data_IF_869798737348
#
_entry.id   IF_869798737348
#
_cell.length_a   1.000
_cell.length_b   1.000
_cell.length_c   1.000
_cell.angle_alpha   90.00
_cell.angle_beta   90.00
_cell.angle_gamma   90.00
#
_symmetry.space_group_name_H-M   'P 1'
#
loop_
_entity.id
_entity.type
_entity.pdbx_description
1 polymer ?
#
# COMPACT_ATOMS: atom_id res chain seq x y z
N UNK A 1 7.16 -1.02 7.62
CA UNK A 1 6.27 -1.91 7.11
C UNK A 1 6.76 -3.31 7.18
N UNK A 2 5.76 -4.47 7.31
CA UNK A 2 6.18 -5.82 7.61
C UNK A 2 7.13 -6.36 6.16
N UNK A 3 7.71 -7.31 6.66
CA UNK A 3 8.59 -8.23 5.72
C UNK A 3 8.02 -9.76 5.73
N UNK A 4 6.96 -10.08 4.37
CA UNK A 4 7.08 -11.30 4.34
C UNK A 4 7.24 -12.06 3.52
N UNK A 5 8.04 -13.43 3.72
CA UNK A 5 8.77 -14.25 2.69
C UNK A 5 8.02 -15.82 2.93
N UNK A 6 7.92 -16.37 2.04
CA UNK A 6 7.97 -17.90 2.29
C UNK A 6 8.12 -18.95 0.73
N UNK A 7 7.28 -20.43 0.83
CA UNK A 7 7.54 -21.22 0.38
C UNK A 7 6.87 -22.53 0.01
N UNK A 8 6.38 -22.82 -1.10
CA UNK A 8 5.73 -24.22 -1.07
C UNK A 8 6.48 -24.98 -1.65
N UNK A 9 6.76 -26.58 -1.26
CA UNK A 9 7.06 -27.25 -2.34
C UNK A 9 6.85 -28.71 -1.77
N UNK A 10 6.60 -29.48 -3.26
CA UNK A 10 6.65 -31.13 -2.77
C UNK A 10 8.03 -31.61 -3.14
N UNK A 11 9.45 -31.58 -2.93
CA UNK A 11 10.06 -32.51 -3.76
C UNK A 11 11.75 -32.05 -2.71
N UNK A 12 11.53 -31.28 -1.63
CA UNK A 12 12.64 -30.40 -1.12
C UNK A 12 13.64 -31.25 -0.17
N UNK A 13 14.51 -31.07 0.06
CA UNK A 13 15.30 -31.30 1.21
C UNK A 13 15.33 -30.35 2.29
N UNK A 14 14.13 -30.46 2.94
CA UNK A 14 13.82 -29.56 4.43
C UNK A 14 14.84 -28.73 4.77
N UNK A 15 16.05 -29.20 4.62
CA UNK A 15 17.63 -28.70 5.07
C UNK A 15 17.58 -27.23 4.42
N UNK A 16 17.69 -27.42 3.06
CA UNK A 16 17.90 -26.10 2.39
C UNK A 16 17.31 -25.49 2.18
N UNK A 17 15.64 -25.78 2.40
CA UNK A 17 14.95 -24.18 2.30
C UNK A 17 14.48 -23.35 3.48
N UNK A 18 14.96 -24.25 4.47
CA UNK A 18 15.25 -23.12 6.27
C UNK A 18 15.98 -22.17 5.39
N UNK A 19 17.54 -22.55 5.43
CA UNK A 19 18.51 -21.76 5.08
C UNK A 19 18.31 -20.55 3.73
N UNK A 20 17.26 -20.62 3.05
CA UNK A 20 16.81 -20.04 1.92
C UNK A 20 15.55 -19.34 2.58
N UNK A 21 14.92 -19.12 3.55
CA UNK A 21 13.70 -18.86 3.70
C UNK A 21 14.77 -17.61 4.90
N UNK A 22 15.74 -18.19 5.87
CA UNK A 22 16.49 -17.29 6.39
C UNK A 22 17.37 -16.23 5.44
N UNK A 23 17.81 -16.67 4.72
CA UNK A 23 18.65 -15.42 4.00
C UNK A 23 17.23 -14.39 3.72
N UNK A 24 16.16 -15.33 2.61
CA UNK A 24 14.90 -14.10 2.26
C UNK A 24 14.86 -13.28 3.47
N UNK A 25 14.70 -13.98 4.63
CA UNK A 25 13.97 -12.62 6.18
C UNK A 25 15.11 -12.14 6.50
N UNK A 26 16.39 -12.31 6.53
CA UNK A 26 17.31 -11.10 6.41
C UNK A 26 17.50 -10.20 5.67
N UNK A 27 17.08 -10.49 4.22
CA UNK A 27 17.14 -9.63 2.94
C UNK A 27 16.32 -8.30 3.39
N UNK A 28 15.33 -8.57 4.09
CA UNK A 28 14.28 -8.01 4.10
C UNK A 28 13.98 -6.94 5.68
N UNK A 29 14.84 -7.81 6.64
CA UNK A 29 15.03 -7.33 8.38
C UNK A 29 14.67 -5.83 8.01
N UNK A 30 15.01 -4.93 7.34
CA UNK A 30 14.86 -3.57 7.41
C UNK A 30 12.97 -3.16 7.27
N UNK A 31 12.34 -3.85 6.91
CA UNK A 31 10.81 -3.90 6.65
C UNK A 31 9.97 -3.69 7.94
N UNK A 32 10.70 -4.67 9.01
CA UNK A 32 10.15 -5.35 10.17
C UNK A 32 11.38 -5.63 11.31
N UNK A 33 11.95 -4.50 12.08
CA UNK A 33 13.40 -4.54 12.66
C UNK A 33 12.60 -5.61 14.01
N UNK A 34 11.20 -5.16 14.67
CA UNK A 34 11.19 -5.43 15.89
C UNK A 34 10.79 -7.02 15.93
N UNK A 35 10.90 -7.86 15.16
CA UNK A 35 10.82 -9.19 15.32
C UNK A 35 11.01 -10.10 14.33
N UNK A 36 11.57 -10.99 13.92
CA UNK A 36 11.14 -12.20 13.29
C UNK A 36 10.72 -13.55 13.51
N UNK A 37 10.19 -14.31 12.98
CA UNK A 37 9.52 -15.45 12.92
C UNK A 37 9.50 -15.99 11.73
N UNK A 38 9.82 -17.49 12.15
CA UNK A 38 9.23 -18.77 10.99
C UNK A 38 8.73 -19.99 11.24
N UNK A 39 7.65 -19.93 10.37
CA UNK A 39 7.22 -21.72 10.79
C UNK A 39 7.26 -22.47 9.24
N UNK A 40 7.55 -23.49 10.11
CA UNK A 40 7.43 -24.75 8.63
C UNK A 40 6.33 -26.05 8.70
N UNK A 41 5.96 -26.13 7.80
CA UNK A 41 5.05 -27.63 8.41
C UNK A 41 5.92 -28.31 7.07
N UNK A 42 5.37 -29.45 6.64
CA UNK A 42 5.95 -30.42 5.84
C UNK A 42 6.53 -29.92 4.66
N UNK A 43 5.81 -29.42 3.26
CA UNK A 43 6.06 -28.64 2.23
C UNK A 43 5.68 -26.85 2.15
N UNK A 44 5.58 -26.66 3.22
CA UNK A 44 5.66 -25.43 3.32
C UNK A 44 6.86 -24.80 4.61
N UNK A 45 7.12 -23.20 4.24
CA UNK A 45 7.71 -22.61 5.12
C UNK A 45 7.30 -20.72 5.07
N UNK A 46 7.07 -20.63 5.86
CA UNK A 46 7.08 -19.27 6.29
C UNK A 46 6.89 -18.40 7.56
N UNK A 47 7.37 -16.68 6.58
CA UNK A 47 8.57 -16.37 7.50
C UNK A 47 7.99 -14.86 7.47
N UNK A 48 8.22 -14.02 8.69
CA UNK A 48 7.65 -12.80 8.94
C UNK A 48 9.13 -11.76 10.07
N UNK A 49 8.75 -10.46 8.95
CA UNK A 49 9.33 -9.70 10.04
C UNK A 49 8.61 -8.34 10.18
N UNK A 50 8.13 -8.08 11.90
CA UNK A 50 7.10 -7.12 12.44
C UNK A 50 8.01 -5.93 12.41
N UNK A 51 7.17 -5.05 12.06
CA UNK A 51 6.65 -3.61 12.41
C UNK A 51 5.68 -4.10 12.94
N UNK A 52 5.98 -3.41 14.33
CA UNK A 52 4.71 -3.50 15.48
C UNK A 52 3.87 -2.39 15.26
N UNK A 53 2.53 -2.06 15.12
CA UNK A 53 1.60 -0.89 15.29
C UNK A 53 0.58 -1.47 15.33
N UNK A 54 -0.30 -2.08 15.76
CA UNK A 54 -1.42 -2.60 16.34
C UNK A 54 -1.06 -4.05 17.16
N UNK A 55 -1.68 -3.93 18.38
CA UNK A 55 -1.10 -5.00 19.34
C UNK A 55 0.91 -5.36 20.03
N UNK A 56 0.92 -4.17 20.46
CA UNK A 56 2.77 -4.72 20.81
C UNK A 56 3.07 -5.78 21.58
N UNK A 57 2.15 -6.95 21.61
CA UNK A 57 2.56 -7.91 22.30
C UNK A 57 3.08 -8.57 21.74
N UNK A 58 4.24 -9.63 22.48
CA UNK A 58 4.86 -10.25 21.85
C UNK A 58 4.00 -11.58 21.46
N UNK A 59 2.35 -12.03 21.96
CA UNK A 59 1.69 -12.64 21.28
C UNK A 59 1.14 -12.84 20.35
N UNK A 60 0.97 -11.40 19.46
CA UNK A 60 1.13 -11.10 18.42
C UNK A 60 1.79 -11.20 17.40
N UNK A 61 3.06 -11.98 17.46
CA UNK A 61 4.16 -11.86 16.46
C UNK A 61 3.59 -13.44 15.59
N UNK A 62 4.26 -13.03 14.58
CA UNK A 62 3.92 -13.33 13.21
C UNK A 62 5.23 -14.32 12.62
N UNK A 63 4.34 -16.00 12.39
CA UNK A 63 4.03 -16.14 11.51
C UNK A 63 2.72 -16.80 12.97
N UNK A 64 1.46 -16.31 12.88
CA UNK A 64 0.32 -16.17 13.77
C UNK A 64 -0.21 -17.86 13.37
N UNK A 65 -0.71 -18.44 14.75
CA UNK A 65 -1.77 -19.66 14.51
C UNK A 65 -2.80 -19.45 15.21
N UNK A 66 -3.66 -19.98 14.65
CA UNK A 66 -5.20 -19.62 15.34
C UNK A 66 -5.81 -20.96 14.46
N UNK A 67 -6.17 -21.66 15.35
CA UNK A 67 -6.89 -23.21 15.19
C UNK A 67 -5.40 -23.74 14.35
N UNK A 68 -6.35 -24.48 13.23
CA UNK A 68 -5.95 -25.12 12.04
C UNK A 68 -4.96 -23.88 11.36
N UNK A 69 -4.84 -23.19 11.16
CA UNK A 69 -4.59 -21.60 10.18
C UNK A 69 -3.52 -21.17 10.58
N UNK A 70 -2.23 -21.15 9.77
CA UNK A 70 -1.30 -20.28 10.02
C UNK A 70 -0.88 -19.39 8.97
N UNK A 71 -1.22 -18.04 9.22
CA UNK A 71 -0.69 -16.50 8.89
C UNK A 71 0.57 -15.72 8.98
N UNK A 72 1.06 -15.14 7.78
CA UNK A 72 1.96 -14.31 7.76
C UNK A 72 1.95 -12.80 7.01
N UNK A 73 1.08 -11.77 7.49
CA UNK A 73 0.34 -11.24 6.56
C UNK A 73 1.28 -9.36 7.06
N UNK A 74 1.58 -9.09 5.91
CA UNK A 74 1.77 -7.75 5.59
C UNK A 74 0.92 -6.40 5.78
N UNK A 75 0.26 -5.79 6.75
CA UNK A 75 -0.70 -4.94 6.09
C UNK A 75 -1.35 -4.42 7.70
N UNK A 76 -2.74 -3.89 7.59
CA UNK A 76 -3.11 -3.12 8.43
C UNK A 76 -4.52 -3.28 8.11
N UNK A 77 -6.00 -4.08 8.97
CA UNK A 77 -7.05 -4.46 8.53
C UNK A 77 -7.56 -3.27 9.38
N UNK A 78 -7.96 -1.99 9.05
CA UNK A 78 -8.72 -0.51 10.16
C UNK A 78 -9.81 -1.13 10.53
N UNK A 79 -10.36 -1.41 9.98
CA UNK A 79 -12.00 -2.46 10.53
C UNK A 79 -11.87 -3.41 10.94
N UNK A 80 -10.52 -3.86 12.10
CA UNK A 80 -11.07 -5.10 12.86
C UNK A 80 -11.83 -4.87 13.86
N UNK A 81 -12.15 -4.19 14.46
CA UNK A 81 -12.71 -3.75 15.49
C UNK A 81 -14.11 -4.16 15.60
N UNK A 82 -14.48 -3.82 14.46
CA UNK A 82 -15.72 -3.82 14.18
C UNK A 82 -16.27 -5.44 13.42
N UNK A 83 -15.25 -6.45 12.57
CA UNK A 83 -14.78 -7.44 12.62
C UNK A 83 -15.06 -8.47 13.45
N UNK A 84 -14.12 -8.04 14.45
CA UNK A 84 -14.16 -8.92 15.82
C UNK A 84 -15.23 -8.86 16.19
N UNK A 85 -16.18 -7.82 16.50
CA UNK A 85 -17.09 -7.52 17.04
C UNK A 85 -18.06 -8.14 16.59
N UNK A 86 -18.07 -8.31 15.14
CA UNK A 86 -19.43 -9.60 14.17
C UNK A 86 -18.57 -11.43 14.37
N UNK A 87 -17.69 -11.25 15.00
CA UNK A 87 -17.39 -13.01 14.95
C UNK A 87 -17.13 -12.94 16.64
N UNK A 88 -17.84 -12.17 17.56
CA UNK A 88 -17.38 -12.47 18.86
C UNK A 88 -19.50 -13.11 19.01
N UNK A 89 -19.62 -12.23 17.96
CA UNK A 89 -21.69 -12.36 18.13
C UNK A 89 -21.57 -14.22 17.57
N UNK A 90 -21.13 -14.68 16.88
CA UNK A 90 -21.06 -15.68 16.13
C UNK A 90 -19.92 -16.98 16.96
N UNK A 91 -19.82 -16.34 18.40
CA UNK A 91 -18.97 -17.50 19.52
C UNK A 91 -17.32 -17.07 18.91
N UNK A 92 -16.67 -16.65 18.25
CA UNK A 92 -15.08 -16.80 18.23
C UNK A 92 -15.18 -16.09 19.22
N UNK A 93 -13.50 -16.63 19.83
CA UNK A 93 -12.23 -16.16 21.13
C UNK A 93 -11.67 -15.65 20.37
N UNK A 94 -10.99 -14.42 20.79
CA UNK A 94 -9.94 -13.75 21.06
C UNK A 94 -8.90 -13.66 22.12
N UNK A 95 -7.64 -14.23 22.08
CA UNK A 95 -6.60 -14.27 22.69
C UNK A 95 -5.12 -12.93 22.57
N UNK A 96 -5.40 -12.27 21.12
CA UNK A 96 -4.89 -10.99 21.30
C UNK A 96 -5.43 -9.37 21.16
N UNK A 97 -5.19 -8.16 21.22
CA UNK A 97 -6.27 -7.18 20.52
C UNK A 97 -5.50 -7.13 19.14
N UNK A 98 -4.97 -8.12 17.97
CA UNK A 98 -4.30 -7.63 16.36
C UNK A 98 -5.41 -8.16 16.07
N UNK A 99 -5.14 -7.42 14.94
CA UNK A 99 -6.00 -7.27 13.53
C UNK A 99 -5.35 -8.69 12.70
N UNK A 100 -4.49 -9.13 12.76
CA UNK A 100 -3.88 -10.31 12.28
C UNK A 100 -4.87 -11.61 13.09
N UNK A 101 -5.45 -11.96 14.23
CA UNK A 101 -5.91 -13.16 15.22
C UNK A 101 -7.61 -12.56 14.37
N UNK A 102 -8.24 -11.50 13.99
CA UNK A 102 -9.29 -11.05 13.59
C UNK A 102 -9.34 -11.61 11.78
N UNK A 103 -8.67 -11.77 11.37
CA UNK A 103 -8.26 -12.37 9.67
C UNK A 103 -8.31 -13.57 9.77
N UNK A 104 -7.61 -14.23 10.91
CA UNK A 104 -7.71 -15.97 10.82
C UNK A 104 -9.14 -16.34 10.96
N UNK A 105 -9.70 -15.64 12.28
CA UNK A 105 -10.57 -16.10 12.63
C UNK A 105 -11.99 -15.74 11.19
N UNK A 106 -11.81 -14.61 10.71
CA UNK A 106 -12.58 -14.26 9.31
C UNK A 106 -12.69 -15.13 8.06
N UNK A 107 -11.11 -15.74 7.94
CA UNK A 107 -11.21 -16.50 6.92
C UNK A 107 -11.55 -17.97 7.85
N UNK A 108 -11.64 -17.94 8.74
CA UNK A 108 -12.61 -19.60 9.43
C UNK A 108 -13.96 -19.74 9.38
N UNK A 109 -14.34 -18.23 9.77
CA UNK A 109 -16.10 -18.26 9.43
C UNK A 109 -16.37 -17.79 8.03
N UNK A 110 -15.86 -17.44 6.94
CA UNK A 110 -15.81 -17.55 5.30
C UNK A 110 -15.38 -17.19 4.26
N UNK A 111 -14.59 -17.97 5.30
CA UNK A 111 -13.31 -18.73 3.71
C UNK A 111 -12.54 -16.99 2.89
N UNK A 112 -12.76 -17.47 1.45
CA UNK A 112 -11.71 -16.37 0.97
C UNK A 112 -12.40 -15.13 1.01
N UNK A 113 -14.08 -15.34 1.15
CA UNK A 113 -14.63 -14.23 1.08
C UNK A 113 -14.36 -12.87 2.03
N UNK A 114 -13.91 -13.40 3.04
CA UNK A 114 -13.28 -12.45 4.33
C UNK A 114 -13.03 -11.13 3.46
N UNK A 115 -12.16 -11.44 2.54
CA UNK A 115 -11.64 -10.20 2.10
C UNK A 115 -12.27 -9.49 1.25
N UNK A 116 -13.35 -9.58 1.09
CA UNK A 116 -14.43 -8.61 0.83
C UNK A 116 -15.01 -7.43 2.16
N UNK A 117 -15.15 -8.00 3.33
CA UNK A 117 -15.31 -7.26 4.43
C UNK A 117 -14.76 -6.14 5.38
N UNK A 118 -13.01 -6.42 4.42
CA UNK A 118 -11.88 -5.84 5.13
C UNK A 118 -11.86 -4.32 4.27
N UNK A 119 -11.78 -3.54 5.37
CA UNK A 119 -11.14 -1.75 4.74
C UNK A 119 -9.85 -1.68 4.89
N UNK A 120 -8.83 -1.79 4.49
CA UNK A 120 -7.56 -1.70 4.93
C UNK A 120 -6.65 -2.10 3.56
N UNK A 121 -5.29 -2.38 4.01
CA UNK A 121 -4.20 -2.83 3.21
C UNK A 121 -3.39 -3.67 3.37
N UNK A 122 -3.42 -4.79 2.47
CA UNK A 122 -2.48 -5.82 2.88
C UNK A 122 -2.08 -6.77 1.61
N UNK A 123 -1.00 -7.66 2.30
CA UNK A 123 -0.35 -8.52 1.23
C UNK A 123 -0.39 -9.76 2.80
N UNK A 124 -1.27 -10.61 2.55
CA UNK A 124 -1.61 -12.04 2.92
C UNK A 124 -1.33 -13.37 2.58
N UNK A 125 -0.86 -14.60 3.40
CA UNK A 125 -0.37 -15.45 3.60
C UNK A 125 -1.46 -16.54 4.60
N UNK A 126 -2.19 -16.87 4.63
CA UNK A 126 -2.70 -18.62 5.12
C UNK A 126 -2.65 -19.55 4.73
N UNK A 127 -1.95 -20.18 5.59
CA UNK A 127 -1.94 -22.00 5.08
C UNK A 127 -3.13 -22.47 6.29
N UNK A 128 -3.57 -23.23 4.91
CA UNK A 128 -4.94 -24.25 5.76
C UNK A 128 -4.29 -25.78 5.74
N UNK A 129 -3.85 -26.18 7.09
CA UNK A 129 -3.39 -27.18 7.26
C UNK A 129 -4.15 -28.22 7.08
N UNK A 130 -6.02 -28.49 7.09
CA UNK A 130 -6.55 -29.90 7.04
C UNK A 130 -6.59 -29.45 5.35
N UNK A 131 -7.04 -28.23 5.29
CA UNK A 131 -7.50 -28.37 3.64
C UNK A 131 -5.96 -28.77 2.60
N UNK A 132 -4.67 -28.45 2.85
CA UNK A 132 -3.59 -28.39 2.06
C UNK A 132 -3.45 -27.11 1.38
N UNK A 133 -4.01 -26.49 1.78
CA UNK A 133 -3.99 -25.34 0.75
C UNK A 133 -3.21 -23.60 1.07
N UNK A 134 -2.61 -23.56 0.58
CA UNK A 134 -2.21 -22.04 0.24
C UNK A 134 -2.98 -20.37 0.09
N UNK A 135 -3.72 -19.46 0.78
CA UNK A 135 -4.59 -18.65 -0.10
C UNK A 135 -3.45 -17.61 0.77
N UNK A 136 -3.37 -16.91 -0.59
CA UNK A 136 -2.72 -15.49 -0.13
C UNK A 136 -3.73 -14.79 -1.25
N UNK A 137 -3.94 -13.53 -0.67
CA UNK A 137 -4.46 -12.17 -1.12
C UNK A 137 -4.18 -10.61 -1.15
N UNK A 138 -4.16 -9.96 -1.94
CA UNK A 138 -3.61 -8.81 -1.86
C UNK A 138 -4.86 -7.77 -1.82
N UNK A 139 -4.54 -6.59 -1.36
CA UNK A 139 -5.44 -5.40 -1.02
C UNK A 139 -6.23 -4.75 -2.45
N UNK A 140 -7.41 -4.21 -2.35
CA UNK A 140 -8.14 -3.63 -3.68
C UNK A 140 -7.48 -2.84 -4.60
N UNK A 141 -5.87 -1.82 -4.12
CA UNK A 141 -5.55 -1.09 -4.74
C UNK A 141 -3.67 -1.83 -4.99
N UNK A 142 -3.77 -2.45 -4.48
CA UNK A 142 -2.47 -3.44 -4.29
C UNK A 142 -1.03 -2.56 -3.85
N UNK A 143 -1.77 -2.02 -2.50
CA UNK A 143 -0.85 -1.00 -1.56
C UNK A 143 0.38 -1.87 -0.80
N UNK A 144 -0.10 -2.82 -0.61
CA UNK A 144 0.71 -4.02 -0.12
C UNK A 144 1.75 -4.69 -1.22
N UNK A 145 3.10 -4.65 -1.14
CA UNK A 145 3.70 -5.70 -2.05
C UNK A 145 3.57 -7.18 -2.06
N UNK A 146 3.08 -7.80 -3.27
CA UNK A 146 3.16 -9.41 -2.96
C UNK A 146 3.57 -9.62 -4.28
N UNK A 147 5.14 -10.40 -4.19
CA UNK A 147 5.58 -10.92 -5.56
C UNK A 147 6.12 -12.39 -5.36
N UNK A 148 5.91 -13.15 -6.38
CA UNK A 148 5.76 -14.75 -6.33
C UNK A 148 7.36 -15.09 -7.58
N UNK A 149 7.83 -16.55 -7.54
CA UNK A 149 8.11 -17.01 -8.65
C UNK A 149 7.14 -18.64 -8.63
N UNK A 150 6.85 -19.26 -9.53
CA UNK A 150 6.42 -20.37 -9.44
C UNK A 150 6.88 -20.97 -10.98
N UNK A 151 7.97 -22.58 -10.79
CA UNK A 151 8.27 -23.26 -11.53
C UNK A 151 7.86 -24.63 -11.21
N UNK A 152 7.30 -25.17 -12.11
CA UNK A 152 6.85 -27.15 -11.64
C UNK A 152 5.63 -26.85 -10.47
N UNK A 153 5.94 -27.13 -9.47
CA UNK A 153 5.21 -27.47 -8.05
C UNK A 153 6.13 -26.22 -7.30
N UNK A 154 6.91 -25.93 -7.55
CA UNK A 154 7.46 -24.80 -6.41
C UNK A 154 7.27 -23.67 -6.19
N UNK A 155 7.11 -23.41 -5.29
CA UNK A 155 5.83 -21.56 -5.42
C UNK A 155 6.94 -21.20 -4.05
N UNK A 156 7.39 -19.91 -4.72
CA UNK A 156 8.15 -18.67 -3.38
C UNK A 156 7.44 -17.42 -3.61
N UNK A 157 7.09 -16.47 -2.42
CA UNK A 157 6.92 -15.70 -2.46
C UNK A 157 7.57 -14.59 -1.65
N UNK A 158 7.21 -13.00 -1.80
CA UNK A 158 8.01 -12.18 -0.74
C UNK A 158 7.85 -10.83 -1.15
N UNK A 159 7.79 -10.10 0.15
CA UNK A 159 7.58 -8.71 -0.35
C UNK A 159 8.45 -7.38 -1.48
N UNK A 160 9.62 -8.44 -1.54
CA UNK A 160 10.55 -7.81 -2.52
C UNK A 160 11.03 -8.41 -3.23
N UNK A 161 11.78 -8.22 -4.45
CA UNK A 161 12.40 -8.83 -5.52
C UNK A 161 13.72 -9.53 -4.83
N UNK A 162 14.26 -8.11 -4.07
CA UNK A 162 15.96 -8.81 -3.40
C UNK A 162 15.45 -10.82 -2.72
N UNK A 163 14.78 -10.52 -2.16
CA UNK A 163 14.57 -11.98 -1.48
C UNK A 163 14.34 -12.90 -2.34
N UNK A 164 13.35 -12.68 -3.52
CA UNK A 164 13.04 -13.94 -4.25
C UNK A 164 14.08 -13.90 -5.15
N UNK A 165 15.60 -13.24 -5.41
CA UNK A 165 16.70 -13.68 -6.15
C UNK A 165 17.83 -14.16 -5.50
N UNK A 166 17.50 -14.38 -3.86
CA UNK A 166 17.81 -15.85 -3.37
C UNK A 166 17.31 -17.30 -3.23
N UNK A 167 16.64 -17.48 -4.14
CA UNK A 167 15.90 -17.95 -4.49
C UNK A 167 16.54 -19.35 -5.67
N UNK A 168 15.84 -20.79 -5.54
CA UNK A 168 16.61 -21.37 -6.51
C UNK A 168 16.12 -21.58 -7.89
N UNK A 169 14.85 -20.74 -7.65
CA UNK A 169 13.94 -20.47 -9.15
C UNK A 169 13.97 -19.46 -9.96
N UNK A 170 15.12 -18.26 -9.25
CA UNK A 170 15.36 -17.32 -9.56
C UNK A 170 16.37 -17.27 -10.99
N UNK A 171 16.01 -16.51 -12.01
CA UNK A 171 16.69 -16.19 -13.13
C UNK A 171 16.73 -14.34 -13.29
N UNK A 172 18.07 -14.56 -13.54
CA UNK A 172 18.11 -12.78 -14.31
C UNK A 172 18.11 -11.89 -15.14
N UNK A 173 16.92 -13.31 -16.37
CA UNK A 173 16.29 -12.49 -17.36
C UNK A 173 15.57 -11.65 -17.19
N UNK A 174 16.05 -10.30 -17.42
CA UNK A 174 15.14 -9.12 -18.02
C UNK A 174 13.90 -9.55 -18.72
N UNK A 175 12.98 -8.78 -18.51
CA UNK A 175 11.26 -8.37 -18.71
C UNK A 175 11.43 -7.32 -20.31
N UNK A 176 11.84 -7.10 -21.36
CA UNK A 176 12.44 -5.71 -21.93
C UNK A 176 11.16 -4.87 -22.18
N UNK A 177 9.99 -5.75 -22.53
CA UNK A 177 8.73 -5.00 -22.39
C UNK A 177 8.69 -4.35 -21.33
N UNK A 178 8.41 -5.01 -20.35
CA UNK A 178 8.28 -3.93 -19.16
C UNK A 178 9.52 -2.67 -18.74
N UNK A 179 10.98 -3.02 -19.14
CA UNK A 179 11.68 -2.15 -19.26
C UNK A 179 11.07 -1.06 -20.52
N UNK A 180 10.83 -1.33 -21.52
CA UNK A 180 9.83 -0.83 -22.62
C UNK A 180 8.82 0.83 -21.98
N UNK A 181 8.40 0.09 -20.69
CA UNK A 181 7.12 0.58 -20.44
C UNK A 181 7.32 1.16 -19.37
N UNK A 182 8.64 1.43 -18.89
CA UNK A 182 8.83 1.90 -17.32
C UNK A 182 9.45 3.34 -17.74
N UNK A 183 10.19 3.01 -19.20
CA UNK A 183 10.97 4.32 -19.28
C UNK A 183 10.36 4.95 -20.11
N UNK A 184 9.43 4.63 -21.36
CA UNK A 184 8.25 5.34 -22.11
C UNK A 184 7.37 5.82 -21.48
N UNK A 185 6.93 5.06 -20.55
CA UNK A 185 5.62 5.44 -20.06
C UNK A 185 5.10 5.63 -18.31
N UNK A 186 6.51 5.51 -17.77
CA UNK A 186 6.67 5.45 -16.11
C UNK A 186 5.99 4.38 -15.51
N UNK A 187 5.78 3.28 -16.62
CA UNK A 187 4.80 1.97 -15.75
C UNK A 187 5.68 1.06 -15.35
N UNK A 188 5.95 1.16 -13.80
CA UNK A 188 6.65 0.18 -13.03
C UNK A 188 6.03 -1.12 -12.94
N UNK A 189 4.67 -1.09 -13.17
CA UNK A 189 4.31 -2.70 -13.12
C UNK A 189 2.77 -2.22 -14.44
N UNK A 190 2.76 -3.68 -14.58
CA UNK A 190 1.47 -3.95 -15.98
C UNK A 190 1.38 -5.36 -15.70
N UNK A 191 -0.16 -5.22 -15.47
CA UNK A 191 -0.76 -6.36 -14.80
C UNK A 191 -0.16 -7.32 -13.80
N UNK A 192 0.53 -8.83 -14.24
CA UNK A 192 1.00 -9.32 -13.31
C UNK A 192 2.75 -9.29 -13.40
N UNK A 193 3.30 -8.62 -14.38
CA UNK A 193 4.86 -8.60 -14.66
C UNK A 193 5.26 -7.52 -13.84
N UNK A 194 6.59 -8.40 -14.08
CA UNK A 194 8.03 -7.43 -13.48
C UNK A 194 9.23 -6.82 -14.26
N UNK A 195 9.84 -6.46 -14.18
CA UNK A 195 11.26 -5.85 -14.48
C UNK A 195 12.18 -7.37 -14.87
N UNK A 196 11.56 -8.41 -14.28
CA UNK A 196 12.20 -9.80 -14.21
C UNK A 196 11.27 -10.97 -14.50
N UNK A 197 11.78 -11.96 -15.61
CA UNK A 197 10.57 -12.54 -16.52
C UNK A 197 9.62 -13.23 -15.43
N UNK A 198 11.15 -14.01 -14.92
CA UNK A 198 10.44 -15.07 -13.91
C UNK A 198 9.54 -14.50 -12.43
N UNK A 199 9.52 -13.54 -12.08
CA UNK A 199 8.78 -12.86 -10.92
C UNK A 199 7.79 -12.28 -11.16
N UNK A 200 6.82 -12.61 -10.78
CA UNK A 200 5.25 -12.35 -10.95
C UNK A 200 5.18 -10.92 -9.73
N UNK A 201 3.96 -10.70 -10.15
CA UNK A 201 3.28 -9.57 -9.09
C UNK A 201 1.72 -9.84 -8.75
N UNK A 202 1.22 -10.51 -7.80
CA UNK A 202 -0.28 -10.42 -7.45
C UNK A 202 -1.06 -9.14 -7.91
N UNK A 203 -1.74 -9.18 -8.83
CA UNK A 203 -2.61 -8.08 -9.38
C UNK A 203 -3.32 -7.19 -8.21
N UNK A 204 -3.50 -6.08 -8.00
CA UNK A 204 -4.70 -5.79 -6.78
C UNK A 204 -5.71 -6.24 -7.42
N UNK A 205 -6.37 -6.40 -6.05
CA UNK A 205 -8.03 -6.79 -5.61
C UNK A 205 -7.91 -8.95 -6.28
N UNK A 206 -7.20 -9.21 -5.86
CA UNK A 206 -6.62 -10.82 -6.06
C UNK A 206 -6.44 -11.50 -5.55
N UNK A 207 -7.08 -13.07 -5.30
CA UNK A 207 -6.29 -14.14 -4.80
C UNK A 207 -6.00 -15.04 -4.98
N UNK A 208 -5.27 -15.72 -4.76
CA UNK A 208 -4.23 -17.31 -5.23
C UNK A 208 -4.09 -17.85 -4.21
N UNK A 209 -4.51 -18.76 -4.86
CA UNK A 209 -4.71 -20.24 -4.47
C UNK A 209 -3.65 -21.38 -4.43
N UNK A 210 -3.06 -22.16 -4.07
CA UNK A 210 -1.81 -22.97 -4.50
C UNK A 210 -2.46 -24.21 -3.47
N UNK A 211 -2.64 -25.39 -3.89
CA UNK A 211 -3.17 -26.35 -3.96
C UNK A 211 -2.36 -27.77 -4.64
N UNK A 212 -1.36 -28.37 -3.96
CA UNK A 212 -0.67 -29.40 -4.88
C UNK A 212 0.05 -29.39 -5.70
N UNK A 213 0.68 -27.80 -5.85
CA UNK A 213 1.78 -27.04 -6.38
C UNK A 213 0.86 -26.25 -7.49
N UNK A 214 -0.38 -26.40 -7.35
CA UNK A 214 -1.18 -25.57 -8.75
C UNK A 214 -1.72 -24.20 -8.35
N UNK A 215 -1.38 -23.46 -9.11
CA UNK A 215 -2.03 -21.83 -8.70
C UNK A 215 -2.90 -21.60 -9.18
N UNK A 216 -4.45 -20.99 -9.15
CA UNK A 216 -5.21 -20.19 -9.52
C UNK A 216 -5.34 -19.09 -9.10
N UNK A 217 -6.09 -18.15 -9.80
CA UNK A 217 -5.62 -16.76 -9.66
C UNK A 217 -7.23 -16.45 -9.68
N UNK A 218 -8.05 -14.92 -8.90
CA UNK A 218 -9.43 -14.65 -8.84
C UNK A 218 -9.15 -13.25 -8.83
N UNK A 219 -10.04 -12.53 -9.17
CA UNK A 219 -10.68 -10.92 -8.59
C UNK A 219 -11.40 -11.61 -7.84
N UNK A 220 -11.25 -10.51 -6.72
CA UNK A 220 -11.95 -10.84 -5.83
C UNK A 220 -13.20 -9.37 -5.97
N UNK A 221 -12.54 -8.15 -6.15
CA UNK A 221 -13.05 -6.38 -6.44
C UNK A 221 -12.77 -6.19 -7.32
N UNK A 222 -13.50 -5.43 -7.75
CA UNK A 222 -13.65 -4.39 -9.44
C UNK A 222 -14.54 -2.99 -8.54
N UNK A 223 -13.80 -1.96 -9.17
CA UNK A 223 -14.44 -0.25 -9.03
C UNK A 223 -15.94 -0.34 -10.10
N UNK A 224 -15.33 -1.12 -10.70
CA UNK A 224 -16.72 -1.39 -12.26
C UNK A 224 -17.78 -1.55 -11.23
N UNK A 225 -18.03 -2.68 -10.48
CA UNK A 225 -19.15 -3.28 -9.96
C UNK A 225 -20.01 -2.65 -9.16
N UNK A 226 -19.45 -0.89 -8.64
CA UNK A 226 -20.09 -0.28 -8.08
C UNK A 226 -21.04 1.06 -8.83
N UNK A 227 -22.03 0.87 -8.91
CA UNK A 227 -23.02 2.04 -9.47
C UNK A 227 -23.36 3.04 -8.52
N UNK A 228 -22.74 4.07 -8.64
CA UNK A 228 -23.14 5.54 -8.15
C UNK A 228 -24.52 6.44 -7.89
N UNK A 229 -25.36 6.13 -7.37
CA UNK A 229 -26.58 6.44 -7.33
C UNK A 229 -26.74 7.77 -7.98
N UNK A 230 -27.00 7.99 -9.18
CA UNK A 230 -26.44 9.26 -10.17
C UNK A 230 -27.78 10.09 -9.99
N UNK A 231 -29.13 10.02 -8.92
CA UNK A 231 -30.07 10.70 -8.49
C UNK A 231 -29.84 12.14 -7.38
N UNK A 232 -28.77 11.63 -6.60
CA UNK A 232 -28.29 12.68 -5.55
C UNK A 232 -28.06 13.88 -6.19
N UNK A 233 -28.53 15.30 -5.53
CA UNK A 233 -27.93 16.58 -5.82
C UNK A 233 -26.34 16.91 -5.36
N UNK A 234 -25.60 17.14 -6.40
CA UNK A 234 -24.17 17.65 -5.94
C UNK A 234 -24.05 18.26 -4.33
N UNK A 235 -24.39 19.02 -3.75
CA UNK A 235 -24.59 19.12 -2.11
C UNK A 235 -24.95 17.84 -1.74
N UNK A 236 -25.77 17.11 -1.27
CA UNK A 236 -26.03 15.47 -1.21
C UNK A 236 -24.42 14.81 -1.24
N UNK A 237 -24.20 14.73 -2.74
CA UNK A 237 -22.76 13.99 -2.70
C UNK A 237 -21.52 14.56 -2.11
N UNK A 238 -21.63 16.19 -2.04
CA UNK A 238 -21.13 16.41 -1.40
C UNK A 238 -20.65 16.40 0.61
N UNK A 239 -21.94 16.40 1.51
CA UNK A 239 -22.37 15.42 2.66
C UNK A 239 -21.39 14.31 2.55
N UNK A 240 -22.11 13.16 1.67
CA UNK A 240 -21.79 11.78 1.72
C UNK A 240 -20.30 11.56 1.65
N UNK A 241 -19.29 12.12 0.37
CA UNK A 241 -18.27 11.93 0.64
C UNK A 241 -17.73 12.61 1.71
N UNK A 242 -18.05 13.84 2.08
CA UNK A 242 -17.33 14.34 3.94
C UNK A 242 -17.55 13.29 5.00
N UNK A 243 -18.76 12.91 4.47
CA UNK A 243 -18.89 11.08 5.90
C UNK A 243 -18.02 10.40 5.77
N UNK A 244 -17.50 10.13 4.26
CA UNK A 244 -16.95 8.87 3.90
C UNK A 244 -15.18 9.20 4.42
N UNK A 245 -15.03 10.42 3.95
CA UNK A 245 -14.00 10.72 4.38
C UNK A 245 -13.14 10.82 5.92
N UNK A 246 -14.44 11.40 6.74
CA UNK A 246 -13.77 11.48 8.08
C UNK A 246 -13.97 9.89 8.41
N UNK A 247 -15.06 9.09 8.15
CA UNK A 247 -14.59 8.37 8.67
C UNK A 247 -13.73 7.22 8.53
N UNK A 248 -13.34 7.37 6.73
CA UNK A 248 -11.77 6.94 6.71
C UNK A 248 -10.90 7.58 7.06
N UNK A 249 -10.79 8.40 7.37
CA UNK A 249 -9.70 8.79 8.45
C UNK A 249 -9.23 8.76 9.74
N UNK A 250 -10.52 8.28 10.48
CA UNK A 250 -10.83 7.43 12.07
C UNK A 250 -10.74 6.18 11.82
N UNK A 251 -10.69 5.67 10.97
CA UNK A 251 -10.20 4.37 10.73
C UNK A 251 -8.98 3.92 10.73
N UNK A 252 -7.93 4.81 9.75
CA UNK A 252 -6.75 4.92 9.57
C UNK A 252 -5.89 5.57 10.67
N UNK A 253 -6.71 6.57 11.44
CA UNK A 253 -6.14 6.67 12.56
C UNK A 253 -5.74 5.84 13.98
N UNK A 254 -5.86 4.62 13.88
CA UNK A 254 -5.90 3.43 14.75
C UNK A 254 -4.83 2.90 14.79
N UNK A 255 -4.00 3.25 15.73
CA UNK A 255 -2.37 3.03 16.03
C UNK A 255 -2.37 3.17 17.31
N UNK A 256 -1.51 1.64 18.12
CA UNK A 256 -0.79 1.96 18.79
C UNK A 256 0.26 2.45 19.20
N UNK A 257 1.12 3.09 17.91
CA UNK A 257 2.36 3.55 18.36
C UNK A 257 2.06 5.23 17.59
N UNK A 258 2.70 6.04 17.96
CA UNK A 258 2.95 7.55 17.46
C UNK A 258 2.94 7.35 15.84
N UNK A 259 1.77 8.22 16.20
CA UNK A 259 1.24 8.70 13.98
C UNK A 259 1.75 10.22 13.59
N UNK A 260 1.77 10.49 12.53
CA UNK A 260 2.15 11.68 12.08
C UNK A 260 1.52 11.90 10.69
N UNK A 261 1.49 13.18 10.15
CA UNK A 261 1.00 13.57 8.84
C UNK A 261 2.55 13.87 8.03
N UNK A 262 2.20 13.69 6.55
CA UNK A 262 2.96 14.31 5.48
C UNK A 262 2.09 14.80 5.62
N UNK A 263 2.52 16.48 5.29
CA UNK A 263 1.90 17.89 4.95
C UNK A 263 2.57 18.33 3.79
N UNK A 264 2.17 18.49 2.85
CA UNK A 264 3.05 19.25 1.35
C UNK A 264 2.00 21.09 1.24
N UNK A 265 1.27 20.93 1.74
CA UNK A 265 0.49 22.28 1.32
C UNK A 265 -0.89 22.11 0.18
N UNK A 266 -0.52 21.04 -0.61
CA UNK A 266 -1.54 20.76 -1.28
C UNK A 266 -3.13 20.22 -0.77
N UNK A 267 -4.01 20.38 -1.62
CA UNK A 267 -4.72 20.18 -1.40
C UNK A 267 -5.66 18.84 -0.42
N UNK A 268 -5.08 17.97 -1.11
CA UNK A 268 -5.30 16.33 0.00
C UNK A 268 -4.73 16.33 1.12
N UNK A 269 -2.97 16.68 1.03
CA UNK A 269 -2.46 16.62 2.35
C UNK A 269 -2.94 17.34 3.24
N UNK A 270 -3.35 18.63 3.15
CA UNK A 270 -3.92 19.97 3.85
C UNK A 270 -5.54 19.50 4.34
N UNK A 271 -6.33 18.64 3.74
CA UNK A 271 -7.51 18.13 4.23
C UNK A 271 -7.10 17.18 5.17
N UNK A 272 -6.36 16.19 5.25
CA UNK A 272 -6.05 15.06 5.45
C UNK A 272 -5.65 15.58 6.69
N UNK A 273 -4.47 16.60 7.24
CA UNK A 273 -4.24 17.10 8.12
C UNK A 273 -5.21 17.87 9.22
N UNK A 274 -6.14 18.38 8.33
CA UNK A 274 -6.88 18.95 9.05
C UNK A 274 -7.90 18.08 9.57
N UNK A 275 -8.50 16.98 8.77
CA UNK A 275 -9.28 15.72 9.42
C UNK A 275 -8.85 14.89 10.97
N UNK A 276 -6.84 14.86 10.73
CA UNK A 276 -6.63 14.00 11.58
C UNK A 276 -6.53 14.97 13.04
N UNK A 277 -5.79 16.41 12.81
CA UNK A 277 -6.28 17.56 13.61
C UNK A 277 -7.64 17.06 14.60
N UNK A 278 -8.59 17.38 14.18
CA UNK A 278 -10.20 17.68 14.17
C UNK A 278 -10.05 16.21 15.00
N UNK A 279 -10.09 15.37 14.33
CA UNK A 279 -10.19 13.72 15.15
C UNK A 279 -9.49 13.78 16.38
N UNK A 280 -8.22 14.06 16.45
CA UNK A 280 -7.64 13.92 17.80
C UNK A 280 -7.12 15.05 18.47
N UNK A 281 -8.48 16.15 18.93
CA UNK A 281 -8.52 17.29 19.54
C UNK A 281 -8.02 17.09 21.03
N UNK A 282 -7.18 18.01 21.19
CA UNK A 282 -6.37 18.07 22.20
C UNK A 282 -5.12 17.28 22.14
N UNK A 283 -4.79 16.70 21.05
CA UNK A 283 -3.31 15.92 21.34
C UNK A 283 -2.75 16.65 19.89
N UNK A 284 -1.12 16.38 20.43
CA UNK A 284 -0.10 16.94 19.56
C UNK A 284 0.00 15.90 18.31
N UNK A 285 0.03 16.74 17.19
CA UNK A 285 0.31 15.30 15.87
C UNK A 285 1.50 16.16 15.26
N UNK A 286 2.40 15.56 14.39
CA UNK A 286 3.39 15.93 14.37
C UNK A 286 3.25 15.82 12.63
N UNK A 287 3.60 16.64 11.41
CA UNK A 287 3.64 17.30 10.54
C UNK A 287 4.92 16.96 9.54
N UNK A 288 4.66 16.75 8.71
CA UNK A 288 6.64 16.77 7.75
C UNK A 288 6.41 17.24 6.90
N UNK A 289 7.20 18.07 6.29
CA UNK A 289 6.95 18.94 4.83
C UNK A 289 8.59 18.92 4.64
N UNK A 290 8.66 18.75 3.35
CA UNK A 290 10.31 18.68 2.15
C UNK A 290 10.52 20.15 1.54
N UNK A 291 11.38 20.62 1.79
CA UNK A 291 11.40 21.90 0.76
C UNK A 291 13.00 22.17 0.71
N UNK A 292 13.19 22.59 -0.65
CA UNK A 292 14.66 23.26 -1.44
C UNK A 292 15.02 23.99 -1.40
N UNK A 293 16.24 24.67 -0.77
CA UNK A 293 16.54 26.03 -0.48
C UNK A 293 17.21 26.73 -2.35
N UNK A 294 16.73 27.27 -2.64
CA UNK A 294 17.73 27.84 -4.02
C UNK A 294 16.55 28.06 -5.12
N UNK A 295 15.56 26.88 -5.47
CA UNK A 295 14.66 26.29 -6.06
C UNK A 295 13.36 28.37 -6.26
N UNK A 296 13.24 28.48 -7.58
CA UNK A 296 12.24 29.35 -7.67
C UNK A 296 10.45 29.07 -6.64
N UNK A 297 10.60 30.59 -5.63
CA UNK A 297 9.53 30.75 -5.05
C UNK A 297 8.36 30.56 -5.27
N UNK A 298 8.32 29.41 -6.13
CA UNK A 298 6.38 29.16 -6.70
C UNK A 298 6.80 27.77 -6.77
N UNK A 299 7.87 26.69 -6.26
CA UNK A 299 7.76 25.36 -5.68
C UNK A 299 8.07 25.35 -4.24
N UNK A 300 7.88 26.49 -3.39
CA UNK A 300 8.20 26.68 -1.48
C UNK A 300 6.62 26.40 -1.25
N UNK A 301 6.30 25.20 -0.33
CA UNK A 301 4.88 24.87 -0.12
C UNK A 301 5.09 25.59 0.95
N UNK A 302 5.81 25.70 1.76
CA UNK A 302 5.47 25.99 3.24
C UNK A 302 5.13 27.84 3.53
N UNK A 303 4.47 28.47 2.64
CA UNK A 303 3.55 29.13 2.79
C UNK A 303 2.07 28.52 3.07
N UNK A 304 1.85 27.72 2.13
CA UNK A 304 0.70 26.94 2.52
C UNK A 304 0.00 25.70 3.67
N UNK A 305 1.54 25.50 3.77
CA UNK A 305 1.39 24.55 5.03
C UNK A 305 1.66 25.41 6.25
N UNK A 306 1.89 26.86 6.30
CA UNK A 306 1.83 28.06 7.36
C UNK A 306 0.57 27.85 7.64
N UNK A 307 -0.42 28.11 6.53
CA UNK A 307 -2.18 28.67 6.34
C UNK A 307 -2.61 27.45 7.34
N UNK A 308 -2.24 26.15 7.29
CA UNK A 308 -2.63 24.58 7.77
C UNK A 308 -2.64 24.86 8.82
N UNK A 309 -1.17 24.80 9.77
CA UNK A 309 -0.84 25.34 11.17
C UNK A 309 -1.23 26.22 11.78
N UNK A 310 -1.30 27.40 11.77
CA UNK A 310 -1.67 28.69 11.81
C UNK A 310 -3.54 28.01 12.47
N UNK A 311 -4.18 27.27 11.40
CA UNK A 311 -5.47 27.09 11.81
C UNK A 311 -5.67 26.19 12.91
N UNK A 312 -4.92 25.48 12.51
CA UNK A 312 -4.82 23.90 13.54
C UNK A 312 -3.80 23.38 14.55
N UNK A 313 -3.62 24.69 16.01
CA UNK A 313 -2.46 25.00 16.47
C UNK A 313 -1.82 23.48 17.00
N UNK A 314 -2.87 22.22 17.34
CA UNK A 314 -2.33 20.84 17.51
C UNK A 314 -1.54 20.39 16.51
N UNK A 315 -1.10 20.62 15.18
CA UNK A 315 -0.30 19.92 14.28
C UNK A 315 0.78 20.94 14.78
N UNK A 316 2.11 19.81 14.79
CA UNK A 316 3.26 20.53 15.20
C UNK A 316 4.57 20.01 13.98
N UNK A 317 4.53 21.65 13.47
CA UNK A 317 5.63 21.25 11.75
C UNK A 317 7.11 20.74 12.02
N UNK A 318 7.61 19.79 11.04
CA UNK A 318 9.00 19.29 11.43
C UNK A 318 9.02 20.13 9.42
N UNK A 319 10.22 20.34 9.55
CA UNK A 319 10.83 20.93 7.57
C UNK A 319 12.36 20.04 7.54
N UNK A 320 12.18 19.55 6.24
CA UNK A 320 13.62 18.98 5.80
C UNK A 320 13.97 19.84 4.55
N UNK A 321 15.10 20.06 4.61
CA UNK A 321 16.13 20.89 3.33
C UNK A 321 17.26 19.61 2.60
N UNK A 322 16.76 18.67 2.14
CA UNK A 322 17.76 18.29 1.77
C UNK A 322 19.11 18.89 0.48
N UNK A 323 19.83 18.85 1.05
CA UNK A 323 21.30 19.39 0.40
C UNK A 323 21.55 18.27 -0.84
N UNK A 324 22.10 18.80 -2.07
CA UNK A 324 22.38 18.10 -3.38
C UNK A 324 23.12 16.81 -3.38
N UNK A 325 24.13 17.36 -2.03
CA UNK A 325 25.03 16.28 -1.74
C UNK A 325 24.34 14.87 -0.92
N UNK A 326 23.21 15.39 -0.31
CA UNK A 326 22.30 14.05 0.22
C UNK A 326 21.42 13.56 -0.42
N UNK A 327 21.06 14.14 -1.43
CA UNK A 327 20.03 13.64 -2.24
C UNK A 327 21.30 12.75 -3.33
N UNK A 328 22.33 12.95 -3.89
CA UNK A 328 22.76 12.12 -4.62
C UNK A 328 23.55 11.20 -3.78
N UNK A 329 23.75 10.90 -2.73
CA UNK A 329 24.05 9.79 -1.70
C UNK A 329 23.16 8.97 -1.35
N UNK A 330 22.12 9.40 -1.04
CA UNK A 330 20.60 8.87 -1.08
C UNK A 330 20.34 7.26 -2.37
N UNK A 331 20.75 8.35 -3.68
CA UNK A 331 20.68 7.27 -4.68
C UNK A 331 20.77 5.84 -4.70
N UNK A 332 22.34 5.19 -4.24
CA UNK A 332 22.45 4.19 -3.78
C UNK A 332 21.46 3.31 -2.75
N UNK A 333 21.30 4.46 -1.67
CA UNK A 333 20.25 3.27 -0.98
C UNK A 333 19.09 3.04 -1.54
N UNK A 334 18.19 3.80 -2.17
CA UNK A 334 17.23 4.29 -2.44
C UNK A 334 17.59 2.69 -3.61
N UNK A 335 17.81 2.89 -4.47
CA UNK A 335 18.27 1.75 -4.99
C UNK A 335 18.40 0.60 -4.74
N UNK A 336 18.94 -0.01 -3.57
CA UNK A 336 19.52 -1.05 -2.85
C UNK A 336 18.24 -1.83 -2.78
N UNK A 337 17.21 -0.35 -2.01
CA UNK A 337 16.20 -0.95 -1.08
C UNK A 337 14.83 -1.54 -2.18
N UNK A 338 14.89 -0.72 -3.62
CA UNK A 338 13.62 -1.20 -4.36
C UNK A 338 13.95 -2.06 -5.40
N UNK A 339 15.46 -2.49 -5.88
CA UNK A 339 15.63 -3.19 -6.99
C UNK A 339 14.93 -3.19 -8.18
N UNK A 340 14.39 -1.73 -8.49
CA UNK A 340 14.44 -1.31 -9.49
C UNK A 340 14.34 0.42 -10.59
N UNK A 341 13.88 0.54 -11.16
CA UNK A 341 14.22 2.09 -11.48
C UNK A 341 13.29 2.71 -10.93
N UNK A 342 13.37 3.66 -10.29
CA UNK A 342 12.47 4.89 -9.74
C UNK A 342 11.58 5.79 -10.89
N UNK A 343 10.80 5.66 -10.69
CA UNK A 343 9.76 6.45 -11.14
C UNK A 343 9.70 8.13 -10.85
N UNK A 344 10.43 9.19 -10.78
CA UNK A 344 10.46 10.66 -10.63
C UNK A 344 11.04 11.01 -9.40
N UNK A 345 11.38 12.26 -9.18
CA UNK A 345 12.02 13.05 -7.74
C UNK A 345 11.26 12.93 -6.79
N UNK A 346 9.95 12.88 -6.89
CA UNK A 346 8.91 12.59 -5.63
C UNK A 346 9.23 11.37 -4.94
N UNK A 347 9.88 10.31 -5.11
CA UNK A 347 10.17 9.65 -4.44
C UNK A 347 11.49 9.84 -3.75
N UNK A 348 12.06 10.70 -3.82
CA UNK A 348 13.46 11.36 -3.35
C UNK A 348 13.19 12.27 -1.91
N UNK A 349 11.89 13.00 -2.51
CA UNK A 349 11.40 13.95 -1.54
C UNK A 349 10.90 13.10 -0.29
N UNK A 350 9.83 12.39 -0.88
CA UNK A 350 9.11 11.42 0.16
C UNK A 350 10.43 10.70 0.88
N UNK A 351 11.59 9.97 0.23
CA UNK A 351 12.47 9.45 1.41
C UNK A 351 12.93 10.05 2.67
N UNK A 352 13.30 11.47 1.99
CA UNK A 352 13.61 11.97 2.87
C UNK A 352 12.66 12.67 4.20
N UNK A 353 11.62 12.54 3.43
CA UNK A 353 10.36 12.93 4.97
C UNK A 353 10.12 11.79 5.58
N UNK A 354 10.20 10.75 5.03
CA UNK A 354 9.90 9.12 5.93
C UNK A 354 11.37 9.56 6.59
N UNK A 355 12.37 9.64 6.72
CA UNK A 355 13.82 9.35 7.34
C UNK A 355 13.80 10.70 8.26
N UNK A 356 12.93 11.78 8.12
CA UNK A 356 12.85 12.67 9.22
C UNK A 356 11.20 12.45 10.31
N UNK A 357 10.64 12.03 9.64
CA UNK A 357 9.51 11.06 10.57
C UNK A 357 10.13 10.07 11.38
N UNK A 358 10.93 9.14 11.21
CA UNK A 358 11.85 7.92 11.50
C UNK A 358 12.69 8.40 13.10
N UNK A 359 13.24 9.46 12.60
CA UNK A 359 14.16 10.69 14.15
C UNK A 359 13.25 11.14 14.65
N UNK A 360 12.18 11.98 14.17
CA UNK A 360 11.14 12.12 15.21
C UNK A 360 10.36 11.11 15.81
N UNK A 361 10.35 9.87 15.85
CA UNK A 361 9.75 8.93 16.69
C UNK A 361 8.85 8.59 16.09
N UNK A 362 7.90 8.98 15.02
CA UNK A 362 7.15 8.22 14.28
C UNK A 362 7.48 6.86 13.37
N UNK A 363 5.99 6.23 13.39
CA UNK A 363 6.39 4.83 13.22
C UNK A 363 5.46 4.65 11.71
N UNK A 364 4.29 5.43 12.25
CA UNK A 364 3.12 5.77 11.12
C UNK A 364 2.97 6.90 10.32
N UNK A 365 3.09 6.79 9.50
CA UNK A 365 2.55 8.65 8.84
C UNK A 365 1.01 8.21 7.72
N UNK A 366 0.40 9.14 7.94
CA UNK A 366 -0.75 9.17 6.90
C UNK A 366 -0.59 10.69 5.87
N UNK A 367 -0.59 9.92 4.67
CA UNK A 367 -0.10 10.54 3.41
C UNK A 367 -0.99 10.39 1.96
N UNK A 368 -1.13 12.00 1.54
CA UNK A 368 -2.23 12.41 0.87
C UNK A 368 -2.24 11.36 -0.73
N UNK A 369 -1.33 10.17 -0.66
CA UNK A 369 -1.13 9.61 -1.98
C UNK A 369 -2.48 8.93 -2.22
N UNK A 370 -2.28 8.55 -3.47
CA UNK A 370 -3.96 7.72 -3.98
C UNK A 370 -4.94 8.60 -3.86
N UNK A 371 -5.22 10.42 -3.45
CA UNK A 371 -6.39 11.02 -3.86
C UNK A 371 -6.46 11.75 -4.84
N UNK A 372 -5.72 12.37 -5.69
CA UNK A 372 -5.74 12.45 -6.97
C UNK A 372 -6.17 11.72 -8.13
N UNK A 373 -5.55 10.13 -7.63
CA UNK A 373 -6.53 8.39 -8.58
C UNK A 373 -7.67 8.82 -8.47
N UNK A 374 -8.28 8.88 -7.34
CA UNK A 374 -9.56 8.89 -6.69
C UNK A 374 -10.54 10.02 -7.02
N UNK A 375 -10.12 11.07 -6.82
CA UNK A 375 -10.97 12.35 -7.16
C UNK A 375 -10.49 13.10 -8.71
N UNK A 376 -9.68 12.57 -9.60
CA UNK A 376 -9.37 12.74 -10.73
C UNK A 376 -8.54 14.16 -11.18
N UNK A 377 -7.49 14.57 -9.99
CA UNK A 377 -6.45 15.52 -9.63
C UNK A 377 -5.56 16.15 -11.42
N UNK A 378 -5.42 14.24 -11.91
CA UNK A 378 -4.10 14.63 -12.97
C UNK A 378 -4.61 15.39 -13.71
N UNK A 379 -4.00 16.57 -14.60
CA UNK A 379 -4.18 16.93 -16.20
C UNK A 379 -4.77 15.81 -17.23
N UNK A 380 -3.73 14.61 -16.79
CA UNK A 380 -4.22 13.18 -17.86
C UNK A 380 -6.01 13.19 -18.16
N UNK A 381 -6.05 12.90 -16.90
CA UNK A 381 -8.18 12.40 -16.47
C UNK A 381 -8.55 13.79 -17.33
N UNK A 382 -8.19 15.10 -17.28
CA UNK A 382 -9.42 15.76 -18.20
C UNK A 382 -8.90 15.20 -19.53
N UNK A 383 -8.07 15.13 -19.93
CA UNK A 383 -7.49 14.82 -21.53
C UNK A 383 -8.38 13.49 -21.77
N UNK A 384 -8.37 12.45 -21.06
CA UNK A 384 -8.90 11.37 -21.12
C UNK A 384 -10.49 11.68 -21.42
N UNK A 385 -11.36 12.67 -20.14
CA UNK A 385 -13.03 12.72 -19.98
C UNK A 385 -12.77 13.62 -21.54
N UNK A 386 -12.45 14.74 -21.94
CA UNK A 386 -12.78 15.54 -23.37
C UNK A 386 -12.29 14.42 -24.32
N UNK A 387 -11.65 13.18 -24.36
CA UNK A 387 -11.50 12.50 -25.60
C UNK A 387 -12.82 11.33 -25.34
N UNK A 388 -13.28 10.79 -24.00
CA UNK A 388 -14.40 10.03 -24.24
C UNK A 388 -15.61 11.01 -24.44
N UNK A 389 -15.55 12.27 -24.43
CA UNK A 389 -17.24 12.89 -24.30
C UNK A 389 -17.09 13.03 -26.16
N UNK A 390 -15.89 13.45 -26.64
CA UNK A 390 -15.81 13.37 -28.12
C UNK A 390 -15.83 12.46 -28.88
N UNK A 391 -14.98 10.88 -28.25
CA UNK A 391 -15.58 10.01 -29.33
C UNK A 391 -17.15 9.37 -28.98
N UNK A 392 -18.04 9.58 -27.98
CA UNK A 392 -19.24 9.50 -27.83
C UNK A 392 -20.43 10.38 -28.26
N UNK A 393 -19.41 11.42 -29.24
CA UNK A 393 -20.51 12.13 -29.83
C UNK A 393 -21.15 13.71 -29.70
N UNK A 394 -20.79 13.17 -28.04
CA UNK A 394 -21.15 14.56 -27.22
C UNK A 394 -20.61 16.24 -27.40
N UNK A 395 -20.18 16.21 -28.32
CA UNK A 395 -19.80 17.63 -29.01
C UNK A 395 -19.88 18.79 -28.33
N UNK A 396 -21.26 19.25 -27.86
CA UNK A 396 -21.84 19.89 -26.43
C UNK A 396 -20.91 19.97 -25.29
N UNK A 397 -21.31 18.60 -25.42
CA UNK A 397 -20.62 18.77 -23.21
C UNK A 397 -19.40 18.67 -23.51
N UNK A 398 -18.46 18.38 -24.32
CA UNK A 398 -17.20 18.22 -25.03
C UNK A 398 -16.88 19.75 -24.64
N UNK A 399 -17.27 20.53 -25.27
CA UNK A 399 -16.75 22.20 -25.43
C UNK A 399 -17.51 22.60 -24.12
N UNK A 400 -18.25 22.32 -23.28
CA UNK A 400 -18.54 22.76 -21.92
C UNK A 400 -17.96 22.67 -21.48
N UNK A 401 -17.31 21.19 -21.42
CA UNK A 401 -16.17 20.60 -19.63
C UNK A 401 -14.54 21.21 -20.76
N UNK A 402 -14.06 21.86 -21.60
CA UNK A 402 -13.37 22.40 -22.34
C UNK A 402 -13.21 24.14 -21.99
N UNK A 403 -14.34 25.03 -21.88
CA UNK A 403 -14.91 25.95 -21.46
C UNK A 403 -14.56 26.21 -19.80
N UNK A 404 -15.18 24.99 -19.27
CA UNK A 404 -14.72 25.19 -17.53
C UNK A 404 -13.58 25.17 -17.10
N UNK A 405 -12.84 23.78 -17.60
CA UNK A 405 -11.34 23.58 -17.80
C UNK A 405 -10.53 25.07 -17.73
N UNK A 406 -10.98 25.56 -18.82
CA UNK A 406 -10.13 27.30 -18.87
C UNK A 406 -10.31 27.89 -17.95
N UNK A 407 -11.84 28.32 -17.30
CA UNK A 407 -11.92 29.31 -16.34
C UNK A 407 -11.07 28.69 -14.70
N UNK A 408 -11.13 27.83 -14.78
CA UNK A 408 -10.54 27.40 -13.12
C UNK A 408 -9.07 27.04 -13.49
N UNK A 409 -8.49 26.67 -14.57
CA UNK A 409 -7.23 26.36 -14.38
C UNK A 409 -6.50 27.46 -15.59
N UNK A 410 -5.09 27.96 -14.90
CA UNK A 410 -4.65 29.30 -15.65
C UNK A 410 -3.93 28.54 -17.12
N UNK A 411 -4.08 26.99 -17.25
CA UNK A 411 -2.94 26.82 -18.23
C UNK A 411 -3.76 27.21 -19.90
N UNK A 412 -3.09 27.61 -20.31
CA UNK A 412 -3.71 27.46 -21.79
C UNK A 412 -3.06 26.70 -22.85
N UNK A 413 -4.47 26.49 -23.44
CA UNK A 413 -4.64 24.90 -24.60
C UNK A 413 -3.69 24.81 -25.60
N UNK A 414 -2.40 25.37 -25.46
CA UNK A 414 -1.48 25.59 -26.37
C UNK A 414 -0.40 25.11 -25.58
N UNK A 415 -0.19 24.93 -23.96
CA UNK A 415 0.82 24.40 -23.60
C UNK A 415 0.23 22.63 -23.12
N UNK A 416 -0.77 22.23 -23.55
CA UNK A 416 -1.67 21.07 -23.05
C UNK A 416 -1.82 20.43 -24.44
N UNK A 417 -1.67 20.84 -25.92
CA UNK A 417 -1.45 19.67 -26.96
C UNK A 417 -0.22 19.58 -27.69
N UNK A 418 0.89 19.95 -27.28
CA UNK A 418 2.24 20.31 -27.09
C UNK A 418 2.92 19.09 -26.55
#
# INVERSE_FOLDING_TARGET
MCGIAGFYSEKIDKFDFRKILDSMMKSTIHRGPDNTGTFYSENIGLGHNRLSIIDLSPESNQPFHYLDLTITFNGEIYNYIEIRSELIKLNYKFRTESDTEVILAAYKEWGKDCVKKFIGMWALVIWDETNKLLFCSRDRFGIKPFLYIQKNRDFFFASEIKALQLTPLYSNEINLEQVFRGLQLGWLHYEDETYFKVIKNLPPAHNLFLKGGKISVERYWDIENFSGNNNNSFEDKCIEFYELFFNSMTLHNRSDVPLGVCLSGGLDSSAMASALSIINKGKKIKSFTAFYEGLDNKFDERPFVKEVIDQYPNLIPFYISPSNTEIENSFEEIFKKFSIPLNGSSLISHYFVMKLARAEGITVTIDGQGADEAMGGYLHTFYRLFADEFSEFKMLKGISLINNFKKYHSYGLKKTLD
#
